data_IF_347143747407
#
_entry.id   IF_347143747407
#
_cell.length_a   1.000
_cell.length_b   1.000
_cell.length_c   1.000
_cell.angle_alpha   90.00
_cell.angle_beta   90.00
_cell.angle_gamma   90.00
#
_symmetry.space_group_name_H-M   'P 1'
#
loop_
_entity.id
_entity.type
_entity.pdbx_description
1 polymer ?
#
# COMPACT_ATOMS: atom_id res chain seq x y z
N UNK A 1 -9.86 -21.30 5.56
CA UNK A 1 -8.78 -20.52 5.01
C UNK A 1 -9.26 -19.94 3.13
N UNK A 2 -9.77 -18.76 3.14
CA UNK A 2 -10.53 -18.73 2.52
C UNK A 2 -10.85 -17.29 2.09
N UNK A 3 -11.56 -16.74 0.94
CA UNK A 3 -12.02 -15.91 0.08
C UNK A 3 -13.53 -15.30 1.62
N UNK A 4 -13.48 -13.91 1.40
CA UNK A 4 -14.50 -13.50 2.46
C UNK A 4 -15.29 -12.61 1.30
N UNK A 5 -16.47 -11.77 0.99
CA UNK A 5 -17.12 -11.44 0.24
C UNK A 5 -18.25 -10.85 1.10
N UNK A 6 -18.25 -9.40 1.15
CA UNK A 6 -19.08 -9.09 2.02
C UNK A 6 -20.34 -8.40 1.36
N UNK A 7 -21.75 -8.46 2.28
CA UNK A 7 -22.83 -8.33 1.34
C UNK A 7 -23.59 -7.55 0.31
N UNK A 8 -22.43 -6.80 0.30
CA UNK A 8 -23.03 -5.05 -0.49
C UNK A 8 -21.80 -4.86 -1.63
N UNK A 9 -21.02 -5.80 -1.40
CA UNK A 9 -19.33 -6.06 -2.44
C UNK A 9 -20.07 -6.08 -4.43
N UNK A 10 -19.51 -5.26 -4.68
CA UNK A 10 -19.42 -5.30 -6.54
C UNK A 10 -18.15 -5.84 -6.83
N UNK A 11 -18.63 -6.23 -7.97
CA UNK A 11 -17.25 -7.38 -8.77
C UNK A 11 -17.51 -6.81 -10.17
N UNK A 12 -16.98 -6.54 -10.99
CA UNK A 12 -16.93 -6.54 -12.70
C UNK A 12 -16.09 -7.63 -13.08
N UNK A 13 -16.11 -7.75 -14.42
CA UNK A 13 -15.84 -8.42 -15.14
C UNK A 13 -13.97 -8.79 -15.38
N UNK A 14 -13.91 -10.22 -15.13
CA UNK A 14 -12.57 -10.40 -15.43
C UNK A 14 -11.90 -10.22 -13.60
N UNK A 15 -12.03 -10.38 -13.00
CA UNK A 15 -11.77 -10.19 -11.54
C UNK A 15 -11.02 -11.62 -10.71
N UNK A 16 -9.52 -11.58 -10.44
CA UNK A 16 -8.93 -12.32 -9.81
C UNK A 16 -8.46 -11.97 -8.40
N UNK A 17 -9.25 -13.12 -7.45
CA UNK A 17 -9.18 -13.09 -6.27
C UNK A 17 -8.14 -14.26 -5.90
N UNK A 18 -6.64 -13.98 -5.33
CA UNK A 18 -6.18 -14.92 -4.40
C UNK A 18 -6.95 -15.47 -2.83
N UNK A 19 -6.34 -16.30 -2.73
CA UNK A 19 -6.93 -16.98 -1.21
C UNK A 19 -6.56 -15.82 0.05
N UNK A 20 -7.23 -16.26 0.78
CA UNK A 20 -7.39 -15.10 2.10
C UNK A 20 -7.65 -13.99 1.57
N UNK A 21 -8.16 -13.37 0.42
CA UNK A 21 -8.50 -11.55 -0.06
C UNK A 21 -10.04 -11.73 1.35
N UNK A 22 -9.93 -10.57 1.57
CA UNK A 22 -11.29 -10.10 2.41
C UNK A 22 -12.10 -8.32 1.57
N UNK A 23 -13.23 -9.03 1.34
CA UNK A 23 -13.95 -7.44 0.54
C UNK A 23 -14.76 -7.39 1.95
N UNK A 24 -14.11 -6.38 2.86
CA UNK A 24 -14.74 -6.29 3.58
C UNK A 24 -15.41 -4.74 4.11
N UNK A 25 -16.63 -4.95 5.13
CA UNK A 25 -16.76 -3.26 5.54
C UNK A 25 -15.97 -2.67 6.67
N UNK A 26 -16.52 -1.35 6.59
CA UNK A 26 -15.99 -0.59 7.96
C UNK A 26 -17.09 0.19 8.37
N UNK A 27 -17.45 -0.70 9.93
CA UNK A 27 -18.25 0.02 10.82
C UNK A 27 -19.86 -0.23 10.70
N UNK A 28 -20.71 -0.29 11.27
CA UNK A 28 -22.17 -0.66 11.66
C UNK A 28 -23.28 -0.32 10.57
N UNK A 29 -22.77 0.51 9.69
CA UNK A 29 -23.35 1.57 8.76
C UNK A 29 -24.52 0.16 8.14
N UNK A 30 -25.78 0.55 7.77
CA UNK A 30 -26.47 0.48 6.88
C UNK A 30 -26.77 0.59 5.36
N UNK A 31 -26.71 -0.16 4.32
CA UNK A 31 -26.41 0.18 2.85
C UNK A 31 -24.82 -0.01 2.28
N UNK A 32 -24.58 0.30 1.33
CA UNK A 32 -23.34 0.65 0.72
C UNK A 32 -22.17 0.31 1.71
N UNK A 33 -21.50 -0.52 2.35
CA UNK A 33 -20.51 -0.57 2.95
C UNK A 33 -19.56 -1.64 2.42
N UNK A 34 -19.52 -2.30 1.55
CA UNK A 34 -18.52 -3.18 1.12
C UNK A 34 -17.62 -2.85 -0.64
N UNK A 35 -16.39 -2.89 -0.62
CA UNK A 35 -15.87 -2.50 -1.87
C UNK A 35 -16.71 -2.64 -3.23
N UNK A 36 -16.47 -2.22 -4.30
CA UNK A 36 -16.64 -2.11 -5.63
C UNK A 36 -15.54 -2.34 -6.59
N UNK A 37 -15.32 -3.44 -7.29
CA UNK A 37 -14.27 -4.03 -7.93
C UNK A 37 -14.54 -3.19 -9.44
N UNK A 38 -13.63 -2.75 -10.59
CA UNK A 38 -13.87 -2.65 -11.83
C UNK A 38 -13.60 -3.83 -12.60
N UNK A 39 -13.34 -3.88 -13.96
CA UNK A 39 -12.74 -5.03 -14.63
C UNK A 39 -11.59 -5.27 -14.69
N UNK A 40 -11.26 -6.41 -14.71
CA UNK A 40 -9.86 -6.42 -14.76
C UNK A 40 -8.57 -6.48 -13.31
N UNK A 41 -9.61 -6.63 -12.45
CA UNK A 41 -8.92 -6.10 -11.01
C UNK A 41 -8.31 -7.66 -10.76
N UNK A 42 -7.06 -7.00 -10.53
CA UNK A 42 -6.46 -8.09 -9.49
C UNK A 42 -6.15 -8.29 -8.04
N UNK A 43 -6.42 -8.97 -6.94
CA UNK A 43 -6.21 -8.57 -5.82
C UNK A 43 -5.52 -9.77 -4.66
N UNK A 44 -4.44 -9.62 -4.39
CA UNK A 44 -3.11 -10.21 -4.11
C UNK A 44 -3.62 -11.24 -3.64
N UNK A 45 -2.72 -12.49 -2.79
CA UNK A 45 -3.03 -13.31 -1.85
C UNK A 45 -3.25 -12.43 -0.59
N UNK A 46 -3.83 -12.79 0.64
CA UNK A 46 -4.18 -12.15 1.75
C UNK A 46 -4.26 -10.90 1.75
N UNK A 47 -4.46 -9.90 0.76
CA UNK A 47 -5.23 -8.57 1.09
C UNK A 47 -6.22 -8.56 1.59
N UNK A 48 -6.69 -7.07 1.80
CA UNK A 48 -7.64 -6.76 2.10
C UNK A 48 -8.07 -5.47 2.24
N UNK A 49 -9.54 -5.27 1.51
CA UNK A 49 -10.15 -3.94 0.72
C UNK A 49 -11.45 -3.70 1.52
N UNK A 50 -11.02 -2.75 2.45
CA UNK A 50 -12.33 -2.44 3.29
C UNK A 50 -12.88 -1.01 3.29
N UNK A 51 -14.08 -1.24 3.17
CA UNK A 51 -15.50 -0.02 3.07
C UNK A 51 -15.99 0.33 2.08
N UNK A 52 -16.65 0.97 1.78
CA UNK A 52 -17.41 1.73 0.51
C UNK A 52 -16.18 1.97 -0.69
N UNK A 53 -15.58 1.64 -0.78
CA UNK A 53 -14.50 2.37 -1.72
C UNK A 53 -14.41 1.68 -3.13
N UNK A 54 -14.23 2.20 -3.97
CA UNK A 54 -14.06 1.93 -5.49
C UNK A 54 -12.52 1.85 -5.71
N UNK A 55 -12.19 0.39 -5.86
CA UNK A 55 -11.18 0.46 -7.12
C UNK A 55 -11.50 0.21 -8.97
N UNK A 56 -10.76 0.89 -9.92
CA UNK A 56 -10.92 1.42 -10.93
C UNK A 56 -10.70 -0.38 -11.63
N UNK A 57 -10.71 0.24 -13.12
CA UNK A 57 -10.66 -1.06 -14.20
C UNK A 57 -8.56 -1.44 -13.74
N UNK A 58 -8.53 -2.27 -14.03
CA UNK A 58 -7.16 -2.53 -14.56
C UNK A 58 -6.20 -2.35 -12.95
N UNK A 59 -6.47 -2.48 -11.97
CA UNK A 59 -6.11 -2.43 -10.24
C UNK A 59 -5.55 -3.19 -10.06
N UNK A 60 -4.56 -3.37 -9.68
CA UNK A 60 -3.45 -4.55 -9.00
C UNK A 60 -3.49 -4.41 -7.65
N UNK A 61 -3.82 -5.08 -6.40
CA UNK A 61 -3.56 -4.89 -4.89
C UNK A 61 -2.33 -5.96 -4.60
N UNK A 62 -1.37 -5.78 -4.17
CA UNK A 62 -0.32 -6.63 -3.65
C UNK A 62 -1.06 -7.30 -2.32
N UNK A 63 -0.34 -8.43 -2.28
CA UNK A 63 -0.81 -9.11 -1.47
C UNK A 63 -0.13 -8.61 -0.36
N UNK A 64 -1.00 -9.10 0.76
CA UNK A 64 -0.90 -8.44 2.04
C UNK A 64 -1.38 -6.89 2.49
N UNK A 65 -2.00 -6.36 1.62
CA UNK A 65 -2.25 -4.80 0.84
C UNK A 65 -3.90 -4.43 2.10
N UNK A 66 -3.69 -3.76 2.64
CA UNK A 66 -4.92 -3.22 3.72
C UNK A 66 -5.55 -1.53 2.73
N UNK A 67 -6.56 -2.06 1.61
CA UNK A 67 -6.76 -0.97 1.11
C UNK A 67 -8.00 -0.30 1.88
N UNK A 68 -7.67 0.96 2.33
CA UNK A 68 -8.69 1.68 3.04
C UNK A 68 -9.07 2.61 1.85
N UNK A 69 -8.50 3.18 0.72
CA UNK A 69 -8.47 4.15 -0.02
C UNK A 69 -9.18 3.88 -1.35
N UNK A 70 -9.99 4.66 -1.89
CA UNK A 70 -10.43 4.27 -3.44
C UNK A 70 -9.26 4.53 -4.44
N UNK A 71 -9.30 3.43 -5.44
CA UNK A 71 -7.90 3.50 -6.66
C UNK A 71 -8.36 3.77 -7.96
N UNK A 72 -7.89 4.88 -8.78
CA UNK A 72 -8.14 5.05 -9.77
C UNK A 72 -7.88 3.99 -10.86
N UNK A 73 -8.53 3.87 -12.27
CA UNK A 73 -7.83 2.80 -13.06
C UNK A 73 -6.56 3.06 -13.69
N UNK A 74 -6.20 1.77 -13.64
CA UNK A 74 -4.67 1.31 -14.29
C UNK A 74 -3.48 1.78 -13.27
N UNK A 75 -3.87 1.78 -11.89
CA UNK A 75 -2.87 2.01 -10.46
C UNK A 75 -2.78 0.52 -9.60
N UNK A 76 -1.76 0.57 -8.97
CA UNK A 76 -1.32 -0.14 -8.39
C UNK A 76 -1.50 -0.14 -6.78
N UNK A 77 -2.01 -0.75 -5.83
CA UNK A 77 -1.78 -0.38 -4.71
C UNK A 77 -1.20 -1.71 -3.70
N UNK A 78 -0.16 -0.91 -2.80
CA UNK A 78 0.76 -2.00 -1.96
C UNK A 78 0.76 -1.15 -0.87
N UNK A 79 1.30 -2.27 0.19
CA UNK A 79 1.24 -1.57 1.55
C UNK A 79 0.38 -1.58 2.73
N UNK A 80 0.72 -1.28 4.02
CA UNK A 80 -0.17 -1.08 5.34
C UNK A 80 0.06 -0.06 6.02
N UNK A 81 -0.76 0.94 6.01
CA UNK A 81 -2.41 1.10 4.44
C UNK A 81 -1.89 1.01 3.26
N UNK A 82 -2.75 1.06 2.48
CA UNK A 82 -2.23 0.85 0.90
C UNK A 82 -1.70 2.12 0.34
N UNK A 83 -0.53 2.24 -0.60
CA UNK A 83 -0.59 3.13 -1.47
C UNK A 83 -0.74 3.11 -2.62
N UNK A 84 -0.93 4.17 -3.18
CA UNK A 84 -1.39 4.02 -4.82
C UNK A 84 0.53 4.02 -5.00
N UNK A 85 0.71 3.42 -5.79
CA UNK A 85 1.92 3.56 -6.66
C UNK A 85 1.92 3.58 -8.10
N UNK A 86 2.51 4.31 -8.85
CA UNK A 86 2.08 4.76 -10.33
C UNK A 86 3.37 3.60 -11.00
N UNK A 87 2.54 2.57 -11.68
CA UNK A 87 3.27 2.05 -12.67
C UNK A 87 3.29 2.18 -13.91
N UNK A 88 4.03 3.27 -13.78
CA UNK A 88 4.43 3.37 -15.74
C UNK A 88 5.20 2.51 -16.27
N UNK A 89 4.50 1.65 -16.87
CA UNK A 89 4.94 0.33 -17.80
C UNK A 89 4.95 -1.06 -17.82
N UNK A 90 4.73 -1.42 -16.90
CA UNK A 90 4.56 -3.13 -17.19
C UNK A 90 3.27 -3.40 -16.77
N UNK A 91 2.86 -4.54 -17.63
CA UNK A 91 1.52 -5.20 -17.73
C UNK A 91 1.02 -6.63 -16.93
N UNK A 92 2.73 -6.98 -16.62
CA UNK A 92 2.51 -8.13 -16.21
C UNK A 92 1.13 -8.28 -14.74
N UNK A 93 0.26 -9.13 -14.99
CA UNK A 93 -1.13 -9.07 -13.91
C UNK A 93 -0.41 -9.91 -12.54
N UNK A 94 1.00 -10.90 -12.15
CA UNK A 94 1.09 -11.72 -11.92
C UNK A 94 2.30 -11.40 -11.15
N UNK A 95 3.56 -10.34 -11.27
CA UNK A 95 4.29 -10.49 -11.06
C UNK A 95 4.58 -9.77 -9.71
N UNK A 96 3.83 -10.47 -8.26
CA UNK A 96 3.95 -9.62 -6.92
C UNK A 96 5.23 -9.53 -6.66
N UNK A 97 6.28 -9.87 -6.54
CA UNK A 97 7.28 -9.80 -6.41
C UNK A 97 7.99 -8.84 -7.32
N UNK A 98 7.62 -8.15 -7.94
CA UNK A 98 8.31 -6.56 -8.72
C UNK A 98 7.40 -5.52 -8.22
N UNK A 99 6.88 -5.43 -7.47
CA UNK A 99 6.06 -4.21 -6.71
C UNK A 99 6.86 -3.41 -5.85
N UNK A 100 6.50 -2.10 -6.44
CA UNK A 100 7.42 -0.91 -5.30
C UNK A 100 7.48 -1.10 -4.16
N UNK A 101 8.07 -1.05 -3.28
CA UNK A 101 8.24 -1.14 -1.40
C UNK A 101 8.61 0.65 -1.62
N UNK A 102 7.27 1.25 -0.94
CA UNK A 102 7.35 2.55 -0.75
C UNK A 102 7.56 2.78 0.64
N UNK A 103 7.71 1.49 1.31
CA UNK A 103 8.09 2.06 2.95
C UNK A 103 9.19 1.66 2.87
N UNK A 104 9.95 0.67 2.11
CA UNK A 104 11.38 0.53 1.91
C UNK A 104 12.26 1.85 1.82
N UNK A 105 11.63 2.56 0.38
CA UNK A 105 12.25 4.10 -0.56
C UNK A 105 11.88 4.76 0.85
N UNK A 106 10.88 5.15 1.63
CA UNK A 106 10.83 6.16 2.62
C UNK A 106 11.87 5.96 4.07
N UNK A 107 12.08 4.40 4.41
CA UNK A 107 13.21 4.10 5.19
C UNK A 107 14.79 4.46 4.48
N UNK A 108 14.96 4.30 3.38
CA UNK A 108 16.05 4.63 2.62
C UNK A 108 16.60 6.06 2.68
N UNK A 109 15.29 6.65 2.41
CA UNK A 109 15.84 8.39 2.25
C UNK A 109 15.34 9.01 3.84
N UNK A 110 14.98 8.18 4.80
CA UNK A 110 15.08 8.50 6.16
C UNK A 110 16.74 8.53 6.92
N UNK A 111 17.06 7.31 6.18
CA UNK A 111 18.71 7.24 7.08
C UNK A 111 19.84 7.68 5.97
N UNK A 112 19.22 8.26 4.56
CA UNK A 112 20.34 9.18 4.37
C UNK A 112 20.09 10.37 4.63
N UNK A 113 19.15 10.97 5.47
CA UNK A 113 19.27 12.40 5.83
C UNK A 113 19.45 11.89 7.26
N UNK A 114 19.77 10.76 8.01
CA UNK A 114 19.92 10.58 9.20
C UNK A 114 21.96 10.97 9.09
N UNK A 115 22.34 10.31 7.96
CA UNK A 115 24.07 10.38 8.07
C UNK A 115 24.29 11.84 7.22
N UNK A 116 23.39 12.66 6.74
CA UNK A 116 23.74 13.68 6.09
C UNK A 116 23.69 14.93 7.34
N UNK A 117 22.51 14.67 8.20
CA UNK A 117 22.62 15.42 9.76
C UNK A 117 23.52 15.05 10.54
N UNK A 118 24.00 13.94 10.95
CA UNK A 118 25.36 13.42 11.75
C UNK A 118 26.39 14.12 11.54
N UNK A 119 26.39 14.03 10.20
CA UNK A 119 27.84 14.70 9.49
C UNK A 119 28.29 16.51 9.69
N UNK A 120 26.86 16.86 9.08
CA UNK A 120 26.47 18.39 9.65
C UNK A 120 26.52 18.68 11.31
N UNK A 121 26.16 17.56 12.05
CA UNK A 121 26.67 17.94 13.31
C UNK A 121 27.77 18.20 13.92
N UNK A 122 28.91 16.92 13.23
CA UNK A 122 30.65 16.38 13.69
C UNK A 122 30.78 17.90 13.48
N UNK A 123 30.57 18.21 11.81
CA UNK A 123 31.22 19.62 11.11
C UNK A 123 31.18 20.39 12.00
N UNK A 124 29.42 21.15 12.84
CA UNK A 124 29.18 21.97 13.79
C UNK A 124 30.03 22.39 15.22
N UNK A 125 30.08 21.10 15.86
CA UNK A 125 30.65 20.30 17.24
C UNK A 125 32.06 20.54 17.00
N UNK A 126 32.83 20.51 15.80
CA UNK A 126 34.30 20.77 15.53
C UNK A 126 34.84 21.90 15.50
N UNK A 127 34.25 23.25 14.73
CA UNK A 127 33.82 24.37 14.63
C UNK A 127 33.94 25.06 15.89
N UNK A 128 32.74 24.80 17.03
CA UNK A 128 32.96 25.57 18.53
C UNK A 128 33.77 24.51 19.23
N UNK A 129 34.50 23.56 19.20
CA UNK A 129 34.93 23.25 19.98
C UNK A 129 33.90 22.45 21.25
N UNK A 130 32.79 22.08 21.02
CA UNK A 130 31.59 21.18 21.67
C UNK A 130 32.17 19.93 21.68
N UNK A 131 32.46 19.37 22.91
CA UNK A 131 32.12 17.52 22.89
C UNK A 131 30.58 17.52 22.63
N UNK A 132 30.11 16.41 22.02
CA UNK A 132 28.83 15.89 22.21
C UNK A 132 28.59 15.31 23.55
N UNK A 133 27.26 15.58 24.32
CA UNK A 133 26.65 14.91 25.51
C UNK A 133 26.69 13.46 24.91
N UNK A 134 27.15 12.64 26.15
CA UNK A 134 27.15 11.30 25.81
C UNK A 134 25.66 10.90 26.36
N UNK A 135 24.73 10.24 25.56
CA UNK A 135 23.96 9.58 25.73
C UNK A 135 23.26 8.63 27.08
N UNK A 136 22.72 9.05 28.00
CA UNK A 136 22.94 7.74 29.22
C UNK A 136 21.99 6.91 28.48
#
# INVERSE_FOLDING_TARGET
MGVVIGETSEIGDDVLLYQNVTLGGTGREKGKRHPTLGNNVVVGAGAKVLGSITLGNYVKVGAGSVVVRSAPDNSTVVGVPGRIVTSRGNRSALEHGALPDPEGQDIQNLQQRVYELEGLVRDLLRKHDLEPTARQ
#
